data_IF_865648183155
#
_entry.id   IF_865648183155
#
_cell.length_a   1.000
_cell.length_b   1.000
_cell.length_c   1.000
_cell.angle_alpha   90.00
_cell.angle_beta   90.00
_cell.angle_gamma   90.00
#
_symmetry.space_group_name_H-M   'P 1'
#
loop_
_entity.id
_entity.type
_entity.pdbx_description
1 polymer ?
#
# COMPACT_ATOMS: atom_id res chain seq x y z
N UNK A 1 3.37 -75.76 -19.13
CA UNK A 1 2.76 -74.13 -18.87
C UNK A 1 2.79 -73.31 -19.85
N UNK A 2 2.09 -72.96 -20.64
CA UNK A 2 1.02 -71.16 -20.29
C UNK A 2 1.65 -70.35 -20.90
N UNK A 3 0.88 -69.82 -21.94
CA UNK A 3 -0.16 -69.55 -22.70
C UNK A 3 -0.06 -68.13 -23.54
N UNK A 4 -0.08 -68.33 -24.14
CA UNK A 4 -1.08 -66.80 -25.03
C UNK A 4 -0.46 -66.05 -25.27
N UNK A 5 0.58 -65.22 -26.09
CA UNK A 5 0.62 -64.48 -27.01
C UNK A 5 -0.26 -63.90 -27.93
N UNK A 6 -1.81 -63.51 -26.84
CA UNK A 6 -3.13 -63.21 -27.98
C UNK A 6 -2.73 -61.83 -27.64
N UNK A 7 -2.73 -61.54 -29.21
CA UNK A 7 -2.76 -59.84 -29.59
C UNK A 7 -4.27 -59.63 -29.19
N UNK A 8 -4.43 -58.46 -28.68
CA UNK A 8 -5.81 -58.10 -28.15
C UNK A 8 -6.04 -57.64 -29.63
N UNK A 9 -7.46 -58.01 -30.82
CA UNK A 9 -8.40 -57.05 -31.63
C UNK A 9 -8.94 -57.16 -30.98
N UNK A 10 -9.21 -55.68 -30.78
CA UNK A 10 -9.82 -54.45 -30.93
C UNK A 10 -9.99 -53.33 -31.56
N UNK A 11 -11.21 -52.64 -31.81
CA UNK A 11 -11.47 -52.75 -32.88
C UNK A 11 -10.74 -51.14 -33.48
N UNK A 12 -9.50 -50.81 -34.36
CA UNK A 12 -9.49 -49.86 -34.72
C UNK A 12 -9.79 -48.83 -35.30
N UNK A 13 -10.86 -49.27 -36.06
CA UNK A 13 -12.15 -48.98 -36.88
C UNK A 13 -13.10 -47.64 -36.06
N UNK A 14 -12.99 -48.31 -34.50
CA UNK A 14 -14.44 -47.34 -34.24
C UNK A 14 -13.64 -45.94 -33.60
N UNK A 15 -12.30 -46.22 -33.02
CA UNK A 15 -11.60 -45.26 -32.90
C UNK A 15 -10.99 -44.37 -33.66
N UNK A 16 -10.65 -44.61 -34.81
CA UNK A 16 -10.96 -43.38 -36.75
C UNK A 16 -11.98 -42.86 -36.37
N UNK A 17 -12.88 -43.89 -36.37
CA UNK A 17 -14.22 -43.08 -37.08
C UNK A 17 -14.74 -42.15 -35.80
N UNK A 18 -14.40 -42.14 -34.46
CA UNK A 18 -14.65 -41.43 -33.75
C UNK A 18 -14.04 -39.89 -33.64
N UNK A 19 -12.55 -40.48 -34.14
CA UNK A 19 -11.20 -39.15 -34.02
C UNK A 19 -11.72 -38.50 -35.58
N UNK A 20 -12.53 -38.89 -37.00
CA UNK A 20 -12.91 -37.89 -37.67
C UNK A 20 -14.03 -37.07 -37.13
N UNK A 21 -15.18 -37.84 -36.81
CA UNK A 21 -16.41 -37.03 -36.19
C UNK A 21 -15.93 -36.17 -34.75
N UNK A 22 -14.98 -36.03 -34.10
CA UNK A 22 -14.80 -35.15 -32.85
C UNK A 22 -14.30 -34.26 -33.85
N UNK A 23 -13.65 -33.91 -34.73
CA UNK A 23 -12.88 -32.50 -35.98
C UNK A 23 -13.81 -31.83 -37.07
N UNK A 24 -15.34 -32.10 -37.01
CA UNK A 24 -15.88 -31.87 -38.12
C UNK A 24 -17.30 -31.73 -37.30
N UNK A 25 -17.68 -29.99 -37.19
CA UNK A 25 -18.93 -29.64 -37.26
C UNK A 25 -20.16 -30.52 -37.45
N UNK A 26 -21.19 -31.17 -36.77
CA UNK A 26 -22.47 -32.07 -36.98
C UNK A 26 -23.08 -31.88 -38.23
N UNK A 27 -22.80 -30.35 -38.85
CA UNK A 27 -23.79 -29.96 -39.84
C UNK A 27 -22.83 -30.29 -41.16
N UNK A 28 -21.37 -30.15 -40.79
CA UNK A 28 -20.31 -30.51 -42.04
C UNK A 28 -20.34 -31.94 -42.50
N UNK A 29 -20.70 -32.71 -41.44
CA UNK A 29 -20.49 -34.14 -41.73
C UNK A 29 -22.08 -34.65 -43.03
N UNK A 30 -23.16 -34.05 -42.09
CA UNK A 30 -24.13 -34.29 -42.58
C UNK A 30 -24.43 -33.58 -44.29
N UNK A 31 -23.46 -32.58 -44.82
CA UNK A 31 -23.61 -31.96 -45.97
C UNK A 31 -22.41 -32.77 -46.82
N UNK A 32 -21.26 -33.19 -45.71
CA UNK A 32 -20.53 -33.98 -46.79
C UNK A 32 -21.46 -35.24 -47.04
N UNK A 33 -21.72 -35.78 -46.59
CA UNK A 33 -22.61 -37.10 -46.67
C UNK A 33 -23.81 -37.24 -47.64
N UNK A 34 -24.21 -35.93 -47.60
CA UNK A 34 -25.53 -35.84 -48.62
C UNK A 34 -24.56 -35.28 -49.92
N UNK A 35 -23.96 -34.69 -50.45
CA UNK A 35 -23.07 -34.54 -51.54
C UNK A 35 -21.90 -36.17 -52.07
N UNK A 36 -21.68 -36.67 -50.93
CA UNK A 36 -21.08 -37.82 -51.20
C UNK A 36 -22.32 -39.03 -51.64
N UNK A 37 -23.23 -39.11 -50.96
CA UNK A 37 -24.61 -39.84 -51.56
C UNK A 37 -25.13 -39.51 -52.59
N UNK A 38 -25.04 -37.95 -53.04
CA UNK A 38 -25.35 -38.11 -54.54
C UNK A 38 -24.99 -38.14 -55.18
N UNK A 39 -23.44 -37.98 -55.05
CA UNK A 39 -22.19 -38.62 -56.26
C UNK A 39 -22.38 -40.04 -56.58
N UNK A 40 -22.12 -40.69 -55.41
CA UNK A 40 -23.00 -42.51 -55.98
C UNK A 40 -23.85 -42.75 -56.53
N UNK A 41 -25.33 -41.65 -56.15
CA UNK A 41 -26.52 -41.69 -56.91
C UNK A 41 -26.64 -41.56 -58.10
N UNK A 42 -25.52 -40.94 -58.19
CA UNK A 42 -25.44 -40.50 -59.93
C UNK A 42 -24.57 -41.50 -60.66
N UNK A 43 -23.46 -41.78 -59.94
CA UNK A 43 -22.57 -42.89 -60.50
C UNK A 43 -23.52 -44.29 -60.53
N UNK A 44 -24.37 -44.54 -59.70
CA UNK A 44 -25.07 -46.12 -59.88
C UNK A 44 -26.77 -46.09 -60.73
N UNK A 45 -27.01 -45.07 -60.80
CA UNK A 45 -28.68 -45.57 -61.36
C UNK A 45 -28.62 -45.24 -62.90
N UNK A 46 -27.65 -45.27 -63.39
CA UNK A 46 -27.51 -45.15 -65.09
C UNK A 46 -26.90 -43.84 -65.71
N UNK A 47 -25.57 -43.91 -66.46
CA UNK A 47 -24.96 -43.33 -66.81
C UNK A 47 -25.60 -42.79 -68.33
N UNK A 48 -26.73 -41.86 -68.10
CA UNK A 48 -26.99 -41.19 -69.36
C UNK A 48 -26.35 -40.15 -69.85
N UNK A 49 -25.97 -39.52 -71.17
CA UNK A 49 -25.76 -38.29 -71.57
C UNK A 49 -26.04 -37.11 -70.89
N UNK A 50 -27.84 -37.16 -70.46
CA UNK A 50 -27.72 -36.15 -69.76
C UNK A 50 -27.48 -36.07 -68.04
N UNK A 51 -27.07 -37.50 -67.58
CA UNK A 51 -26.79 -37.03 -66.52
C UNK A 51 -25.31 -36.62 -66.47
N UNK A 52 -24.16 -37.34 -67.60
CA UNK A 52 -22.90 -36.69 -67.46
C UNK A 52 -23.01 -35.03 -67.72
N UNK A 53 -24.14 -34.63 -68.19
CA UNK A 53 -24.04 -33.20 -68.30
C UNK A 53 -24.21 -32.46 -67.20
N UNK A 54 -25.43 -32.48 -66.77
CA UNK A 54 -26.08 -31.76 -65.81
C UNK A 54 -25.27 -32.16 -64.08
N UNK A 55 -24.99 -33.97 -63.71
CA UNK A 55 -24.51 -33.61 -62.29
C UNK A 55 -23.16 -32.87 -62.24
N UNK A 56 -22.70 -32.79 -63.02
CA UNK A 56 -21.19 -32.14 -62.44
C UNK A 56 -21.89 -30.53 -62.09
N UNK A 57 -22.73 -29.84 -62.81
CA UNK A 57 -23.29 -28.65 -62.75
C UNK A 57 -24.04 -28.53 -61.41
N UNK A 58 -24.54 -29.49 -61.20
CA UNK A 58 -25.38 -29.80 -59.72
C UNK A 58 -24.43 -30.08 -58.98
N UNK A 59 -23.56 -30.92 -58.81
CA UNK A 59 -22.79 -31.00 -57.70
C UNK A 59 -21.96 -29.85 -57.38
N UNK A 60 -21.30 -29.06 -58.13
CA UNK A 60 -20.55 -27.74 -58.03
C UNK A 60 -21.12 -26.84 -57.67
N UNK A 61 -22.22 -26.69 -57.95
CA UNK A 61 -23.27 -25.80 -57.57
C UNK A 61 -23.65 -25.89 -56.08
N UNK A 62 -23.88 -27.55 -55.66
CA UNK A 62 -24.07 -27.57 -54.20
C UNK A 62 -22.77 -27.47 -52.95
N UNK A 63 -21.68 -27.86 -53.57
CA UNK A 63 -20.77 -27.07 -53.55
C UNK A 63 -20.17 -25.99 -53.10
N UNK A 64 -20.47 -25.21 -53.62
CA UNK A 64 -20.71 -23.45 -53.77
C UNK A 64 -21.42 -22.87 -52.72
N UNK A 65 -22.43 -23.57 -52.95
CA UNK A 65 -23.57 -23.38 -51.65
C UNK A 65 -23.05 -23.98 -50.55
N UNK A 66 -22.80 -24.82 -50.05
CA UNK A 66 -22.25 -25.33 -49.07
C UNK A 66 -21.04 -24.37 -48.63
N UNK A 67 -20.13 -23.79 -49.55
CA UNK A 67 -18.90 -22.44 -49.27
C UNK A 67 -19.95 -21.31 -48.60
N UNK A 68 -20.70 -20.63 -49.23
CA UNK A 68 -21.65 -19.53 -48.51
C UNK A 68 -21.93 -20.23 -47.19
N UNK A 69 -22.99 -21.04 -47.28
CA UNK A 69 -23.28 -21.45 -45.92
C UNK A 69 -22.60 -21.67 -44.30
N UNK A 70 -20.85 -22.52 -44.73
CA UNK A 70 -20.04 -22.44 -44.06
C UNK A 70 -19.47 -20.90 -43.39
N UNK A 71 -19.27 -19.85 -44.15
CA UNK A 71 -18.52 -18.78 -44.76
C UNK A 71 -19.70 -17.77 -43.36
N UNK A 72 -21.43 -18.56 -43.95
CA UNK A 72 -22.60 -17.34 -42.95
C UNK A 72 -22.38 -18.02 -41.64
N UNK A 73 -22.49 -19.29 -41.36
CA UNK A 73 -22.52 -19.78 -39.98
C UNK A 73 -21.36 -19.39 -39.10
N UNK A 74 -20.07 -19.56 -39.58
CA UNK A 74 -19.08 -19.05 -39.14
C UNK A 74 -18.59 -17.36 -38.85
N UNK A 75 -19.19 -16.80 -38.82
CA UNK A 75 -19.70 -15.28 -39.18
C UNK A 75 -21.28 -14.80 -38.18
N UNK A 76 -21.68 -15.51 -37.82
CA UNK A 76 -23.17 -15.64 -37.08
C UNK A 76 -22.92 -15.45 -35.74
N UNK A 77 -22.10 -16.15 -34.98
CA UNK A 77 -21.42 -15.53 -33.74
C UNK A 77 -19.99 -14.91 -33.53
N UNK A 78 -19.82 -14.19 -34.70
CA UNK A 78 -18.93 -13.15 -35.02
C UNK A 78 -18.95 -11.42 -34.13
N UNK A 79 -18.38 -11.78 -33.34
CA UNK A 79 -17.99 -10.52 -31.83
C UNK A 79 -16.83 -9.72 -32.55
N UNK A 80 -17.16 -8.85 -33.17
CA UNK A 80 -16.29 -7.54 -33.33
C UNK A 80 -15.62 -6.91 -32.30
N UNK A 81 -16.58 -6.93 -30.88
CA UNK A 81 -15.43 -6.69 -29.72
C UNK A 81 -14.28 -7.59 -29.11
N UNK A 82 -15.12 -8.84 -29.49
CA UNK A 82 -13.34 -9.69 -28.85
C UNK A 82 -13.22 -10.75 -30.34
N UNK A 83 -12.48 -10.25 -30.96
CA UNK A 83 -11.66 -11.22 -31.96
C UNK A 83 -11.10 -12.23 -31.55
N UNK A 84 -10.61 -12.76 -30.50
CA UNK A 84 -9.57 -13.77 -30.00
C UNK A 84 -11.07 -14.99 -29.87
N UNK A 85 -12.18 -14.48 -29.54
CA UNK A 85 -12.74 -15.38 -28.63
C UNK A 85 -13.90 -16.32 -30.19
N UNK A 86 -13.76 -15.16 -31.49
CA UNK A 86 -14.62 -15.47 -32.19
C UNK A 86 -14.18 -16.07 -33.10
N UNK A 87 -12.70 -15.83 -33.56
CA UNK A 87 -11.50 -16.51 -34.57
C UNK A 87 -12.00 -17.90 -34.59
N UNK A 88 -11.94 -18.86 -33.51
CA UNK A 88 -11.82 -20.51 -33.75
C UNK A 88 -13.50 -20.91 -34.03
N UNK A 89 -14.15 -20.23 -34.12
CA UNK A 89 -15.39 -20.23 -34.61
C UNK A 89 -15.71 -20.23 -36.19
N UNK A 90 -15.16 -19.00 -36.47
CA UNK A 90 -14.77 -18.32 -37.81
C UNK A 90 -14.34 -19.77 -38.87
N UNK A 91 -13.28 -20.12 -37.98
CA UNK A 91 -11.99 -21.51 -38.56
C UNK A 91 -12.97 -22.73 -38.43
N UNK A 92 -13.89 -22.88 -37.86
CA UNK A 92 -14.85 -23.92 -37.91
C UNK A 92 -15.63 -23.91 -38.98
N UNK A 93 -16.22 -22.42 -39.44
CA UNK A 93 -17.01 -22.19 -40.35
C UNK A 93 -16.24 -22.71 -41.51
N UNK A 94 -15.23 -21.71 -41.93
CA UNK A 94 -14.42 -22.19 -42.91
C UNK A 94 -13.69 -23.29 -43.16
N UNK A 95 -13.62 -24.05 -41.92
CA UNK A 95 -13.33 -25.49 -42.53
C UNK A 95 -14.34 -26.21 -43.25
N UNK A 96 -15.86 -26.02 -42.79
CA UNK A 96 -17.12 -26.56 -43.58
C UNK A 96 -17.02 -26.19 -44.39
N UNK A 97 -16.99 -24.78 -45.23
CA UNK A 97 -17.12 -23.94 -46.44
C UNK A 97 -15.87 -24.74 -47.22
N UNK A 98 -14.85 -25.08 -46.78
CA UNK A 98 -13.75 -25.42 -48.28
C UNK A 98 -13.82 -26.99 -48.27
N UNK A 99 -14.49 -28.16 -47.11
CA UNK A 99 -14.45 -29.61 -47.89
C UNK A 99 -15.87 -29.68 -48.05
N UNK A 100 -16.80 -28.75 -48.25
CA UNK A 100 -18.43 -28.92 -49.51
C UNK A 100 -17.37 -28.36 -50.35
N UNK A 101 -17.59 -27.78 -50.86
CA UNK A 101 -16.64 -27.50 -51.70
C UNK A 101 -15.54 -28.40 -52.80
N UNK A 102 -14.63 -28.51 -51.66
CA UNK A 102 -13.82 -29.90 -52.43
C UNK A 102 -14.73 -31.27 -52.86
N UNK A 103 -15.56 -31.33 -51.87
CA UNK A 103 -16.35 -32.66 -52.52
C UNK A 103 -17.44 -32.85 -53.73
N UNK A 104 -18.03 -31.49 -53.54
CA UNK A 104 -18.66 -30.69 -54.66
C UNK A 104 -17.75 -30.95 -55.91
N UNK A 105 -16.74 -30.63 -55.97
CA UNK A 105 -15.77 -30.49 -56.80
C UNK A 105 -14.79 -32.49 -57.35
N UNK A 106 -14.67 -32.66 -56.07
CA UNK A 106 -13.87 -34.16 -56.97
C UNK A 106 -15.23 -34.82 -56.94
N UNK A 107 -16.23 -34.72 -57.00
CA UNK A 107 -17.26 -35.50 -57.59
C UNK A 107 -17.84 -35.03 -59.06
N UNK A 108 -17.95 -33.89 -59.26
CA UNK A 108 -17.83 -33.37 -60.76
C UNK A 108 -16.97 -34.00 -61.40
N UNK A 109 -15.78 -34.03 -61.13
CA UNK A 109 -14.74 -34.45 -61.64
C UNK A 109 -14.82 -36.01 -61.98
N UNK A 110 -15.03 -36.87 -61.13
CA UNK A 110 -15.35 -38.44 -61.08
C UNK A 110 -16.27 -38.65 -62.16
N UNK A 111 -17.40 -37.73 -62.23
CA UNK A 111 -18.18 -37.99 -63.02
C UNK A 111 -17.77 -37.67 -64.71
N UNK A 112 -16.66 -36.26 -64.71
CA UNK A 112 -16.15 -36.30 -66.33
C UNK A 112 -15.82 -37.01 -66.55
N UNK A 113 -14.63 -37.85 -65.48
CA UNK A 113 -13.71 -38.71 -65.67
C UNK A 113 -14.40 -39.92 -66.29
N UNK A 114 -15.13 -40.16 -65.88
CA UNK A 114 -15.81 -41.95 -66.16
C UNK A 114 -16.80 -41.49 -67.92
N UNK A 115 -17.06 -40.59 -67.85
CA UNK A 115 -17.66 -40.05 -69.13
C UNK A 115 -16.57 -39.93 -70.37
N UNK A 116 -15.28 -39.86 -70.47
CA UNK A 116 -14.46 -39.82 -70.90
C UNK A 116 -13.85 -40.75 -71.53
N UNK A 117 -14.49 -42.01 -70.58
CA UNK A 117 -13.80 -43.26 -70.60
C UNK A 117 -14.22 -44.13 -70.73
N UNK A 118 -15.49 -43.74 -70.83
CA UNK A 118 -17.26 -44.48 -71.71
C UNK A 118 -16.77 -43.90 -73.30
N UNK A 119 -16.54 -42.99 -73.79
CA UNK A 119 -16.48 -42.30 -74.64
C UNK A 119 -15.54 -42.90 -76.07
N UNK A 120 -14.16 -43.03 -75.36
CA UNK A 120 -13.34 -43.57 -75.97
C UNK A 120 -13.58 -44.99 -76.11
N UNK A 121 -14.25 -45.92 -74.98
CA UNK A 121 -14.26 -47.34 -75.74
C UNK A 121 -15.41 -47.97 -76.93
N UNK A 122 -16.17 -46.51 -77.30
CA UNK A 122 -17.32 -46.60 -77.96
C UNK A 122 -16.82 -46.37 -79.82
N UNK A 123 -15.27 -45.99 -79.55
CA UNK A 123 -14.78 -45.54 -80.67
C UNK A 123 -14.34 -46.43 -81.43
N UNK A 124 -13.41 -47.62 -80.46
CA UNK A 124 -12.52 -48.79 -80.99
C UNK A 124 -13.64 -49.88 -81.32
N UNK A 125 -14.83 -49.95 -81.01
CA UNK A 125 -16.09 -50.79 -81.69
C UNK A 125 -16.12 -50.35 -83.03
N UNK A 126 -15.80 -48.87 -83.50
CA UNK A 126 -16.54 -49.12 -84.74
C UNK A 126 -15.09 -48.92 -86.08
N UNK A 127 -14.04 -49.42 -85.81
CA UNK A 127 -13.10 -49.49 -86.38
C UNK A 127 -13.21 -50.77 -86.96
N UNK A 128 -13.46 -52.16 -86.63
CA UNK A 128 -13.60 -53.69 -87.15
C UNK A 128 -14.65 -53.74 -88.24
N UNK A 129 -15.29 -52.80 -88.51
CA UNK A 129 -16.45 -52.92 -90.10
C UNK A 129 -16.21 -52.91 -91.10
N UNK A 130 -14.81 -52.23 -91.38
CA UNK A 130 -14.30 -51.64 -92.91
C UNK A 130 -13.31 -52.46 -93.58
N UNK A 131 -13.31 -54.11 -93.31
CA UNK A 131 -12.60 -54.23 -94.46
C UNK A 131 -13.50 -55.88 -95.51
N UNK A 132 -13.70 -54.71 -96.91
CA UNK A 132 -14.18 -55.82 -98.25
C UNK A 132 -14.04 -55.02 -99.37
N UNK A 133 -12.90 -54.93 -100.61
CA UNK A 133 -12.92 -56.06 -101.31
C UNK A 133 -11.62 -55.67 -102.12
N UNK A 134 -11.02 -57.22 -102.32
CA UNK A 134 -9.80 -57.01 -103.25
C UNK A 134 -9.84 -57.05 -104.46
N UNK A 135 -11.74 -57.91 -104.66
CA UNK A 135 -11.71 -58.43 -106.19
C UNK A 135 -12.63 -57.77 -106.96
N UNK A 136 -12.68 -56.52 -106.92
CA UNK A 136 -13.49 -55.50 -108.42
C UNK A 136 -12.37 -55.14 -109.16
N UNK A 137 -10.43 -55.05 -108.42
CA UNK A 137 -9.86 -54.36 -109.42
C UNK A 137 -9.30 -55.43 -110.32
N UNK A 138 -9.68 -56.84 -109.80
CA UNK A 138 -9.30 -57.90 -111.00
C UNK A 138 -9.86 -58.21 -112.46
N UNK A 139 -11.25 -57.90 -112.15
CA UNK A 139 -12.09 -58.01 -113.17
C UNK A 139 -12.34 -56.64 -114.04
N UNK A 140 -11.43 -55.24 -113.75
CA UNK A 140 -11.19 -54.36 -114.86
C UNK A 140 -9.89 -54.51 -115.40
N UNK A 141 -8.99 -55.43 -114.74
CA UNK A 141 -7.86 -55.53 -116.18
C UNK A 141 -7.76 -56.44 -116.64
N UNK A 142 -9.06 -57.26 -116.55
CA UNK A 142 -9.13 -58.63 -117.60
C UNK A 142 -10.14 -57.55 -118.84
N UNK A 143 -11.05 -56.85 -118.84
CA UNK A 143 -11.38 -55.93 -119.88
C UNK A 143 -10.66 -55.26 -120.28
N UNK A 144 -9.64 -55.01 -120.36
CA UNK A 144 -8.74 -53.84 -121.14
C UNK A 144 -8.02 -54.70 -121.95
N UNK A 145 -7.59 -56.16 -121.43
CA UNK A 145 -6.68 -56.91 -122.10
C UNK A 145 -7.28 -57.77 -124.00
N UNK A 146 -8.87 -57.65 -123.61
CA UNK A 146 -9.76 -58.40 -124.97
C UNK A 146 -9.60 -56.85 -125.72
N UNK A 147 -9.82 -55.51 -125.16
CA UNK A 147 -10.08 -54.51 -126.13
C UNK A 147 -9.13 -54.22 -127.07
N UNK A 148 -7.26 -54.45 -126.78
CA UNK A 148 -6.33 -54.89 -127.40
C UNK A 148 -5.82 -55.49 -128.42
N UNK A 149 -6.64 -56.16 -128.57
CA UNK A 149 -6.14 -57.58 -130.22
C UNK A 149 -7.08 -57.41 -131.28
N UNK A 150 -7.61 -56.27 -131.46
CA UNK A 150 -8.73 -56.30 -132.91
C UNK A 150 -7.35 -54.67 -133.47
N UNK A 151 -7.29 -55.60 -134.78
CA UNK A 151 -6.62 -54.56 -135.35
C UNK A 151 -6.87 -52.72 -136.22
N UNK A 152 -5.57 -52.37 -135.19
CA UNK A 152 -5.70 -51.03 -135.49
C UNK A 152 -4.71 -50.05 -135.20
N UNK A 153 -3.63 -50.88 -134.12
CA UNK A 153 -2.76 -50.15 -133.31
C UNK A 153 -2.02 -48.89 -133.62
N UNK A 154 -1.38 -48.99 -134.89
CA UNK A 154 -0.56 -47.81 -135.10
C UNK A 154 -1.46 -46.78 -135.37
N UNK A 155 -2.87 -46.62 -135.71
CA UNK A 155 -3.35 -44.96 -135.78
C UNK A 155 -3.99 -44.86 -134.51
N UNK A 156 -4.46 -45.90 -133.66
CA UNK A 156 -5.06 -45.16 -132.55
C UNK A 156 -4.22 -44.91 -131.28
N UNK A 157 -2.96 -45.41 -131.31
CA UNK A 157 -1.81 -44.78 -130.71
C UNK A 157 -1.18 -43.70 -131.31
N UNK A 158 -1.30 -42.78 -132.17
CA UNK A 158 -0.69 -41.55 -132.79
C UNK A 158 -2.29 -40.61 -132.13
N UNK A 159 -2.63 -40.91 -132.15
CA UNK A 159 -4.45 -40.02 -131.85
C UNK A 159 -4.68 -40.17 -130.72
N UNK A 160 -4.33 -40.99 -129.51
CA UNK A 160 -4.24 -40.92 -128.46
C UNK A 160 -3.15 -40.40 -127.57
N UNK A 161 -2.31 -40.68 -128.37
CA UNK A 161 -0.81 -39.74 -127.56
C UNK A 161 -0.99 -38.24 -127.98
N UNK A 162 -1.76 -37.80 -129.03
CA UNK A 162 -1.96 -36.35 -129.32
C UNK A 162 -2.88 -36.25 -128.64
N UNK A 163 -4.00 -36.51 -128.06
CA UNK A 163 -4.88 -36.28 -127.34
C UNK A 163 -4.33 -36.34 -125.66
N UNK A 164 -3.69 -37.01 -125.21
CA UNK A 164 -2.93 -37.55 -123.77
C UNK A 164 -1.54 -35.93 -124.08
N UNK A 165 -1.05 -35.68 -124.80
CA UNK A 165 0.00 -34.52 -125.28
C UNK A 165 -1.01 -33.29 -124.82
N UNK A 166 -1.90 -33.20 -125.46
CA UNK A 166 -2.55 -31.77 -125.63
C UNK A 166 -3.60 -31.59 -124.18
N UNK A 167 -3.81 -32.94 -123.89
CA UNK A 167 -4.68 -32.89 -121.90
C UNK A 167 -4.01 -32.53 -121.11
N UNK A 168 -2.27 -33.24 -121.08
CA UNK A 168 -0.69 -32.74 -120.20
C UNK A 168 -0.51 -31.19 -120.59
N UNK A 169 -0.49 -30.15 -121.60
CA UNK A 169 -0.25 -28.92 -122.04
C UNK A 169 -1.65 -27.83 -121.33
N UNK A 170 -2.58 -28.97 -121.28
CA UNK A 170 -3.73 -27.67 -120.98
C UNK A 170 -3.71 -27.64 -119.81
N UNK A 171 -3.08 -29.09 -118.62
CA UNK A 171 -3.51 -29.56 -117.48
C UNK A 171 -2.08 -28.42 -117.27
N UNK A 172 -0.79 -28.34 -117.48
CA UNK A 172 0.55 -27.95 -117.04
C UNK A 172 -0.04 -26.26 -117.16
N UNK A 173 -0.69 -25.74 -118.50
CA UNK A 173 -1.14 -24.30 -118.65
C UNK A 173 -1.89 -24.01 -117.40
N UNK A 174 -3.25 -24.78 -116.71
CA UNK A 174 -4.07 -24.68 -115.79
C UNK A 174 -2.89 -24.52 -114.53
N UNK A 175 -2.51 -25.23 -114.21
CA UNK A 175 -1.48 -25.24 -112.67
C UNK A 175 -0.37 -23.90 -112.80
N UNK A 176 -0.13 -23.88 -114.11
CA UNK A 176 0.88 -22.24 -114.32
C UNK A 176 -0.11 -20.86 -113.74
N UNK A 177 -1.27 -21.37 -114.63
CA UNK A 177 -2.37 -20.06 -114.07
C UNK A 177 -2.82 -19.99 -112.81
N UNK A 178 -3.11 -21.01 -112.04
CA UNK A 178 -3.37 -21.57 -110.56
C UNK A 178 -2.01 -20.86 -109.72
N UNK A 179 -1.21 -20.97 -109.99
CA UNK A 179 0.61 -20.65 -109.17
C UNK A 179 0.35 -19.18 -109.07
N UNK A 180 0.47 -19.02 -110.42
CA UNK A 180 0.12 -17.03 -110.86
C UNK A 180 -0.92 -16.27 -109.76
N UNK A 181 -2.10 -17.02 -109.97
CA UNK A 181 -3.03 -16.69 -109.20
C UNK A 181 -3.15 -16.55 -107.71
N UNK A 182 -2.42 -18.36 -107.46
CA UNK A 182 -1.74 -18.26 -106.00
C UNK A 182 -0.87 -17.13 -105.42
N UNK A 183 0.43 -16.53 -106.55
CA UNK A 183 0.49 -16.02 -105.88
C UNK A 183 0.34 -14.53 -106.12
N UNK A 184 -0.41 -14.04 -106.95
CA UNK A 184 -1.56 -12.86 -106.58
C UNK A 184 -2.17 -12.89 -105.14
N UNK A 185 -2.93 -14.22 -104.69
CA UNK A 185 -3.84 -14.00 -103.58
C UNK A 185 -2.89 -13.79 -102.50
N UNK A 186 -1.66 -14.61 -102.43
CA UNK A 186 -0.97 -14.39 -101.48
C UNK A 186 0.12 -13.20 -100.81
N UNK A 187 0.12 -12.61 -101.91
CA UNK A 187 0.60 -10.51 -102.13
C UNK A 187 -0.96 -9.84 -101.61
N UNK A 188 -1.46 -10.04 -102.25
CA UNK A 188 -3.04 -9.44 -101.93
C UNK A 188 -3.04 -9.88 -100.37
N UNK A 189 -3.12 -11.02 -99.59
CA UNK A 189 -3.20 -11.39 -98.16
C UNK A 189 -2.62 -10.50 -97.24
N UNK A 190 -1.09 -10.76 -97.39
CA UNK A 190 0.17 -10.14 -96.98
C UNK A 190 -0.25 -8.87 -96.90
N UNK A 191 -0.56 -8.14 -97.74
CA UNK A 191 -0.87 -6.57 -97.96
C UNK A 191 -2.23 -6.23 -96.98
N UNK A 192 -3.25 -7.13 -97.44
CA UNK A 192 -4.35 -6.88 -96.21
C UNK A 192 -4.37 -7.40 -94.84
N UNK A 193 -3.51 -8.74 -94.40
CA UNK A 193 -3.34 -8.41 -93.09
C UNK A 193 -2.28 -7.41 -92.47
N UNK A 194 -1.27 -7.14 -93.32
CA UNK A 194 -0.37 -5.89 -92.89
C UNK A 194 -0.97 -4.36 -92.63
N UNK A 195 -2.17 -4.67 -93.52
CA UNK A 195 -3.04 -3.02 -93.15
C UNK A 195 -4.05 -3.37 -91.86
N UNK A 196 -4.90 -4.23 -91.85
CA UNK A 196 -5.52 -5.08 -90.47
C UNK A 196 -4.45 -4.45 -89.56
N UNK A 197 -3.47 -5.62 -89.47
CA UNK A 197 -2.71 -5.45 -88.37
C UNK A 197 -2.23 -3.83 -87.99
N UNK A 198 -1.78 -3.42 -88.68
CA UNK A 198 -1.46 -1.78 -88.88
C UNK A 198 -2.66 -0.85 -87.93
N UNK A 199 -4.00 -1.26 -88.65
CA UNK A 199 -5.01 -0.80 -88.30
C UNK A 199 -5.63 -0.91 -86.76
N UNK A 200 -5.40 -1.95 -86.52
CA UNK A 200 -5.55 -2.52 -85.49
C UNK A 200 -4.30 -1.66 -84.00
N UNK A 201 -3.53 -1.90 -84.17
CA UNK A 201 -1.80 -1.03 -83.89
C UNK A 201 -2.35 0.63 -83.22
N UNK A 202 -3.14 1.13 -84.68
CA UNK A 202 -3.42 2.69 -84.57
C UNK A 202 -4.66 2.45 -83.77
N UNK A 203 -5.88 1.76 -83.34
CA UNK A 203 -6.37 1.92 -83.18
C UNK A 203 -6.66 1.63 -81.14
N UNK A 204 -5.56 0.53 -81.24
CA UNK A 204 -5.22 0.11 -79.54
C UNK A 204 -4.04 1.42 -79.45
N UNK A 205 -3.55 2.01 -80.04
CA UNK A 205 -2.85 3.07 -79.56
C UNK A 205 -3.31 4.52 -79.23
N UNK A 206 -4.53 4.73 -79.88
CA UNK A 206 -5.26 5.97 -79.46
C UNK A 206 -6.43 5.71 -78.28
N UNK A 207 -7.03 4.34 -78.29
CA UNK A 207 -7.38 4.11 -77.15
C UNK A 207 -6.54 4.16 -75.80
N UNK A 208 -5.44 3.62 -76.14
CA UNK A 208 -4.31 3.67 -74.76
C UNK A 208 -4.03 5.22 -74.52
N UNK A 209 -3.90 5.90 -75.09
CA UNK A 209 -3.57 7.49 -75.32
C UNK A 209 -4.45 8.25 -74.66
N UNK A 210 -6.21 7.84 -75.22
CA UNK A 210 -7.47 8.28 -74.50
C UNK A 210 -7.06 7.76 -73.18
N UNK A 211 -7.44 6.79 -72.96
CA UNK A 211 -6.92 5.81 -71.20
C UNK A 211 -6.35 6.58 -70.52
N UNK A 212 -5.21 6.44 -71.23
CA UNK A 212 -4.13 7.69 -69.86
C UNK A 212 -4.52 8.96 -69.73
N UNK A 213 -4.96 9.75 -70.98
CA UNK A 213 -5.55 11.26 -70.22
C UNK A 213 -6.58 11.56 -69.70
N UNK A 214 -7.53 10.30 -69.47
CA UNK A 214 -9.37 10.50 -68.65
C UNK A 214 -8.59 9.40 -67.22
N UNK A 215 -8.29 8.39 -67.49
CA UNK A 215 -8.11 7.48 -66.07
C UNK A 215 -6.83 8.32 -65.26
N UNK A 216 -6.31 7.97 -66.08
CA UNK A 216 -4.70 8.41 -64.84
C UNK A 216 -4.78 10.17 -64.28
N UNK A 217 -5.24 11.27 -65.50
CA UNK A 217 -5.47 12.51 -64.99
C UNK A 217 -6.24 12.43 -63.79
N UNK A 218 -7.68 11.99 -63.41
CA UNK A 218 -8.67 11.58 -62.30
C UNK A 218 -8.09 11.21 -61.33
N UNK A 219 -6.99 10.52 -61.36
CA UNK A 219 -5.85 9.46 -60.33
C UNK A 219 -5.30 10.53 -59.98
N UNK A 220 -4.53 11.20 -60.62
CA UNK A 220 -3.51 11.93 -60.11
C UNK A 220 -4.46 13.70 -59.64
N UNK A 221 -5.12 13.75 -60.17
CA UNK A 221 -6.02 14.92 -59.07
C UNK A 221 -6.28 14.58 -57.79
N UNK A 222 -7.33 13.19 -57.55
CA UNK A 222 -7.65 12.80 -56.27
C UNK A 222 -6.18 12.37 -55.54
N UNK A 223 -4.93 12.14 -56.25
CA UNK A 223 -4.17 11.56 -55.36
C UNK A 223 -3.59 13.46 -54.99
N UNK A 224 -3.72 14.36 -55.56
CA UNK A 224 -2.96 15.60 -55.65
C UNK A 224 -3.81 16.41 -54.23
N UNK A 225 -5.39 15.66 -53.95
CA UNK A 225 -6.38 16.16 -53.56
C UNK A 225 -6.01 15.47 -51.78
N UNK A 226 -5.54 14.18 -51.92
CA UNK A 226 -5.66 13.21 -50.73
C UNK A 226 -3.63 13.56 -50.45
N UNK A 227 -3.35 14.03 -51.22
CA UNK A 227 -1.34 14.25 -50.62
C UNK A 227 -1.78 16.11 -49.81
N UNK A 228 -2.14 16.77 -50.56
CA UNK A 228 -2.97 18.42 -49.99
C UNK A 228 -3.62 18.13 -48.28
N UNK A 229 -4.65 16.91 -48.47
CA UNK A 229 -4.93 16.80 -47.06
C UNK A 229 -4.37 16.36 -46.28
N UNK A 230 -3.43 15.62 -46.45
CA UNK A 230 -2.17 14.82 -45.29
C UNK A 230 -1.42 16.23 -45.57
N UNK A 231 -1.37 16.98 -45.97
CA UNK A 231 -0.30 17.96 -45.71
C UNK A 231 -1.12 19.01 -44.75
N UNK A 232 -2.52 18.85 -44.43
CA UNK A 232 -3.10 20.17 -44.05
C UNK A 232 -3.51 19.19 -42.77
N UNK A 233 -3.31 18.03 -42.87
CA UNK A 233 -3.50 17.16 -41.22
C UNK A 233 -2.00 17.22 -40.57
N UNK A 234 -0.99 17.08 -41.56
CA UNK A 234 0.38 17.21 -40.48
C UNK A 234 0.23 18.68 -39.97
N UNK A 235 -0.35 19.46 -40.72
CA UNK A 235 -0.06 20.89 -40.23
C UNK A 235 -0.97 21.24 -38.91
N UNK A 236 -2.00 20.71 -39.07
CA UNK A 236 -3.12 20.63 -37.76
C UNK A 236 -2.40 19.91 -36.79
N UNK A 237 -1.92 18.84 -36.96
CA UNK A 237 -1.38 17.94 -35.60
C UNK A 237 0.16 18.35 -35.03
N UNK A 238 0.96 19.10 -36.05
CA UNK A 238 2.17 19.76 -35.20
C UNK A 238 1.19 20.71 -34.16
N UNK A 239 0.43 21.12 -34.64
CA UNK A 239 0.11 22.35 -33.62
C UNK A 239 -0.97 21.68 -32.20
N UNK A 240 -1.35 20.68 -32.75
CA UNK A 240 -2.21 19.64 -31.85
C UNK A 240 -0.94 19.09 -30.91
N UNK A 241 -0.05 18.79 -30.87
CA UNK A 241 0.92 17.90 -30.27
C UNK A 241 2.25 19.18 -29.86
N UNK A 242 2.27 20.32 -30.07
CA UNK A 242 2.52 21.72 -29.32
C UNK A 242 1.70 21.90 -28.19
N UNK A 243 0.53 22.36 -28.46
CA UNK A 243 -0.58 22.33 -27.30
C UNK A 243 -0.81 21.30 -25.89
N UNK A 244 -0.68 20.20 -26.92
CA UNK A 244 -0.37 18.85 -25.80
C UNK A 244 1.28 18.91 -25.42
N UNK A 245 1.76 19.55 -25.53
CA UNK A 245 3.61 19.90 -25.01
C UNK A 245 3.62 20.54 -23.76
N UNK A 246 2.77 21.86 -24.14
CA UNK A 246 2.55 22.93 -23.19
C UNK A 246 1.30 22.42 -21.82
N UNK A 247 0.14 21.87 -21.89
CA UNK A 247 -0.64 21.33 -21.51
C UNK A 247 0.09 20.53 -20.37
N UNK A 248 0.76 19.54 -20.55
CA UNK A 248 1.79 18.34 -20.66
C UNK A 248 2.44 19.17 -19.15
N UNK A 249 3.46 19.89 -19.74
CA UNK A 249 4.17 20.96 -18.56
C UNK A 249 3.44 21.82 -17.82
N UNK A 250 2.55 22.12 -18.13
CA UNK A 250 1.40 23.14 -17.22
C UNK A 250 1.08 21.74 -16.23
N UNK A 251 0.79 20.92 -16.19
CA UNK A 251 0.15 19.39 -16.04
C UNK A 251 1.25 19.39 -14.76
N UNK A 252 2.43 18.89 -15.33
CA UNK A 252 3.38 18.87 -14.22
C UNK A 252 3.88 19.84 -13.65
N UNK A 253 4.03 20.86 -13.17
CA UNK A 253 3.75 22.19 -12.83
C UNK A 253 2.86 22.09 -11.48
N UNK A 254 1.68 21.86 -11.90
CA UNK A 254 0.45 21.78 -10.95
C UNK A 254 0.60 20.33 -10.06
N UNK A 255 1.66 19.58 -10.49
CA UNK A 255 1.04 18.33 -9.86
C UNK A 255 2.68 18.48 -8.77
N UNK A 256 3.50 19.35 -9.39
CA UNK A 256 4.71 19.79 -8.41
C UNK A 256 4.26 20.62 -6.83
N UNK A 257 3.77 22.03 -7.70
CA UNK A 257 2.83 22.48 -6.26
C UNK A 257 1.57 21.42 -5.18
N UNK A 258 1.01 20.62 -6.06
CA UNK A 258 0.43 19.60 -5.08
C UNK A 258 1.10 18.97 -4.13
N UNK A 259 1.66 18.43 -4.86
CA UNK A 259 2.87 17.53 -3.80
C UNK A 259 3.35 18.42 -2.65
N UNK A 260 4.15 19.89 -3.22
CA UNK A 260 4.63 20.48 -2.23
C UNK A 260 3.27 20.96 -1.38
N UNK A 261 2.16 21.14 -1.76
CA UNK A 261 1.11 21.60 -0.65
C UNK A 261 0.59 20.31 0.21
N UNK A 262 1.09 19.21 -0.55
CA UNK A 262 0.31 18.13 0.23
C UNK A 262 1.55 17.39 1.63
N UNK A 263 2.64 17.97 1.18
CA UNK A 263 4.05 17.95 2.71
C UNK A 263 3.32 18.77 3.39
N UNK A 264 2.82 19.98 2.81
CA UNK A 264 2.66 20.85 4.13
C UNK A 264 1.45 20.68 4.99
N UNK A 265 0.81 19.74 4.14
CA UNK A 265 -0.45 19.38 5.01
C UNK A 265 -0.13 18.46 6.07
N UNK A 266 0.57 17.29 5.68
CA UNK A 266 1.45 16.30 6.59
C UNK A 266 1.93 16.47 7.69
N UNK A 267 2.92 17.94 7.31
CA UNK A 267 3.55 18.21 8.37
C UNK A 267 2.50 19.54 9.01
N UNK A 268 1.91 19.73 9.05
CA UNK A 268 0.63 21.05 10.16
C UNK A 268 0.05 19.16 11.01
N UNK A 269 -0.08 18.13 9.85
CA UNK A 269 -0.94 17.17 10.76
C UNK A 269 0.13 16.77 11.80
N UNK A 270 1.52 16.60 11.76
CA UNK A 270 2.22 16.09 12.79
C UNK A 270 2.22 17.26 13.94
N UNK A 271 2.12 18.35 13.58
CA UNK A 271 2.02 19.59 14.63
C UNK A 271 1.02 18.88 15.40
N UNK A 272 -0.66 18.86 14.26
CA UNK A 272 -1.38 18.90 15.42
C UNK A 272 -1.40 17.51 16.33
N UNK A 273 -0.73 16.82 16.03
CA UNK A 273 -0.08 15.13 16.70
C UNK A 273 0.23 15.81 17.95
N UNK A 274 0.93 16.51 18.11
CA UNK A 274 2.12 17.45 18.68
C UNK A 274 1.27 17.75 20.02
N UNK A 275 0.15 18.58 19.46
CA UNK A 275 -0.57 19.63 20.19
C UNK A 275 -1.66 18.56 20.90
N UNK A 276 -1.82 17.79 20.87
CA UNK A 276 -3.16 16.88 20.96
C UNK A 276 -2.32 16.32 22.17
N UNK A 277 -1.30 15.62 21.89
CA UNK A 277 -0.13 14.77 23.42
C UNK A 277 -0.13 15.88 24.52
N UNK A 278 0.26 16.92 24.08
CA UNK A 278 0.36 18.27 25.11
C UNK A 278 -1.25 18.27 25.60
N UNK A 279 -1.89 18.65 25.19
CA UNK A 279 -3.39 18.95 25.56
C UNK A 279 -3.76 17.74 26.45
N UNK A 280 -3.38 16.52 26.22
CA UNK A 280 -3.87 14.91 26.98
C UNK A 280 -2.67 14.96 28.51
N UNK A 281 -1.21 15.71 28.15
CA UNK A 281 -0.93 16.06 29.31
C UNK A 281 -1.27 17.08 30.23
N UNK A 282 -1.64 18.21 29.54
CA UNK A 282 -2.32 19.13 30.42
C UNK A 282 -3.72 19.03 31.17
N UNK A 283 -4.28 18.05 30.34
CA UNK A 283 -5.87 17.35 31.22
C UNK A 283 -5.53 16.43 31.77
N UNK A 284 -4.04 15.41 32.07
CA UNK A 284 -4.01 14.44 32.68
C UNK A 284 -3.43 15.36 34.00
N UNK A 285 -2.85 16.80 33.60
CA UNK A 285 -2.31 17.03 35.12
C UNK A 285 -3.28 17.90 35.71
N UNK A 286 -4.16 18.38 35.01
CA UNK A 286 -5.84 18.87 35.74
C UNK A 286 -5.80 17.66 36.52
N UNK A 287 -5.98 16.77 36.13
CA UNK A 287 -6.78 15.87 36.74
C UNK A 287 -6.26 15.86 38.40
N UNK A 288 -4.91 15.55 38.21
CA UNK A 288 -4.05 15.36 39.06
C UNK A 288 -4.24 16.40 40.35
N UNK A 289 -4.30 17.60 39.75
CA UNK A 289 -4.71 18.95 40.21
C UNK A 289 -6.17 18.60 41.13
N UNK A 290 -6.81 18.42 40.43
CA UNK A 290 -8.34 18.39 41.01
C UNK A 290 -8.26 16.98 42.33
N UNK A 291 -7.50 15.87 41.84
CA UNK A 291 -7.44 14.62 43.15
C UNK A 291 -6.67 15.48 44.19
N UNK A 292 -5.41 16.17 44.20
CA UNK A 292 -5.00 17.18 45.42
C UNK A 292 -5.63 18.22 45.96
N UNK A 293 -6.43 18.61 45.38
CA UNK A 293 -7.58 19.51 45.91
C UNK A 293 -8.37 18.62 46.45
N UNK A 294 -8.94 18.05 46.44
CA UNK A 294 -9.83 16.68 46.88
C UNK A 294 -9.36 16.53 48.61
N UNK A 295 -7.91 16.14 48.13
CA UNK A 295 -6.80 16.14 49.28
C UNK A 295 -6.93 17.13 50.49
N UNK A 296 -6.54 17.82 49.80
CA UNK A 296 -6.51 19.43 50.32
C UNK A 296 -7.55 19.80 51.38
N UNK A 297 -9.30 19.35 50.59
CA UNK A 297 -10.44 19.98 51.26
C UNK A 297 -10.80 18.77 52.37
N UNK A 298 -10.61 17.18 52.23
CA UNK A 298 -10.16 16.62 53.00
C UNK A 298 -9.40 16.80 54.28
N UNK A 299 -8.20 17.06 53.86
CA UNK A 299 -7.27 17.25 54.80
C UNK A 299 -7.58 18.60 56.37
N UNK A 300 -8.35 19.42 55.29
CA UNK A 300 -9.37 20.73 56.08
C UNK A 300 -10.30 20.24 57.04
N UNK A 301 -10.95 19.57 55.76
CA UNK A 301 -12.31 18.80 57.09
C UNK A 301 -11.83 18.24 58.11
N UNK A 302 -10.59 17.58 58.27
CA UNK A 302 -10.00 16.97 59.44
C UNK A 302 -9.68 17.51 60.29
N UNK A 303 -8.67 18.71 59.25
CA UNK A 303 -7.93 20.07 60.58
C UNK A 303 -9.52 20.45 61.51
N UNK A 304 -10.90 20.55 60.71
CA UNK A 304 -11.62 21.28 61.09
C UNK A 304 -12.24 20.61 62.11
N UNK A 305 -12.49 19.40 62.14
CA UNK A 305 -13.10 17.73 62.88
C UNK A 305 -12.31 18.03 64.19
N UNK A 306 -10.65 18.20 63.94
CA UNK A 306 -10.14 17.70 65.03
C UNK A 306 -9.63 18.77 65.99
N UNK A 307 -10.04 20.89 65.57
CA UNK A 307 -10.48 21.54 66.29
C UNK A 307 -11.43 21.63 66.85
N UNK A 308 -12.70 20.92 66.42
CA UNK A 308 -14.04 20.76 67.03
C UNK A 308 -13.91 20.32 68.35
N UNK A 309 -12.94 18.93 68.20
CA UNK A 309 -12.96 18.18 69.07
C UNK A 309 -12.17 18.68 70.05
N UNK A 310 -10.78 19.65 70.10
CA UNK A 310 -10.12 20.21 70.63
C UNK A 310 -10.44 21.36 71.77
N UNK A 311 -11.66 21.82 70.81
CA UNK A 311 -12.41 22.69 71.72
C UNK A 311 -13.13 22.69 73.10
N UNK A 312 -13.53 21.54 73.04
CA UNK A 312 -14.31 21.21 74.64
C UNK A 312 -12.97 20.36 75.34
N UNK A 313 -12.05 20.53 75.08
CA UNK A 313 -10.99 19.60 75.68
C UNK A 313 -9.97 21.12 76.39
N UNK A 314 -9.94 22.36 75.55
CA UNK A 314 -9.70 23.46 76.39
C UNK A 314 -10.86 24.24 77.46
N UNK A 315 -12.10 24.20 77.25
CA UNK A 315 -13.08 24.49 77.66
C UNK A 315 -12.85 23.57 78.99
N UNK A 316 -12.62 22.18 79.36
CA UNK A 316 -12.77 21.09 80.30
C UNK A 316 -11.45 21.40 81.00
N UNK A 317 -10.08 22.15 80.55
CA UNK A 317 -8.95 22.81 81.03
C UNK A 317 -8.93 24.23 81.74
N UNK A 318 -10.17 24.81 81.25
CA UNK A 318 -10.28 26.12 81.67
C UNK A 318 -11.30 26.24 83.01
N UNK A 319 -12.09 25.55 82.61
CA UNK A 319 -12.77 25.12 84.04
C UNK A 319 -11.83 24.32 85.21
N UNK A 320 -11.03 23.28 84.75
CA UNK A 320 -10.09 23.16 85.72
C UNK A 320 -9.47 24.02 86.64
N UNK A 321 -8.23 24.64 85.57
CA UNK A 321 -7.80 25.66 86.07
C UNK A 321 -8.54 26.60 86.99
N UNK A 322 -9.86 27.32 86.65
CA UNK A 322 -10.92 28.24 87.38
C UNK A 322 -10.41 27.84 88.91
N UNK A 323 -11.20 26.58 88.98
CA UNK A 323 -11.60 25.25 89.98
C UNK A 323 -10.38 25.31 90.63
N UNK A 324 -9.25 24.68 90.24
CA UNK A 324 -8.06 24.75 91.11
C UNK A 324 -7.21 26.40 91.49
N UNK A 325 -7.47 27.11 91.06
CA UNK A 325 -7.30 28.90 90.53
C UNK A 325 -8.04 29.18 92.34
N UNK A 326 -9.22 28.99 92.21
CA UNK A 326 -10.09 28.97 93.18
C UNK A 326 -10.01 28.20 94.62
N UNK A 327 -9.41 27.09 94.68
CA UNK A 327 -9.12 26.24 95.70
C UNK A 327 -8.18 26.89 96.21
N UNK A 328 -6.72 27.21 95.24
CA UNK A 328 -5.44 27.35 95.93
C UNK A 328 -5.75 29.08 96.42
N UNK A 329 -6.46 29.89 95.91
CA UNK A 329 -7.02 31.29 96.22
C UNK A 329 -7.16 31.05 98.09
N UNK A 330 -8.66 30.19 98.32
CA UNK A 330 -9.16 29.72 99.60
C UNK A 330 -7.88 29.17 100.69
N UNK A 331 -7.51 28.52 100.19
CA UNK A 331 -6.40 27.29 101.22
C UNK A 331 -5.71 28.75 101.18
N UNK A 332 -4.85 29.62 100.67
CA UNK A 332 -4.01 30.23 100.83
C UNK A 332 -4.60 31.28 101.77
N UNK A 333 -5.69 32.12 101.40
CA UNK A 333 -6.85 33.05 102.54
C UNK A 333 -6.18 32.25 104.15
N UNK A 334 -6.79 30.92 103.93
CA UNK A 334 -6.87 30.27 105.55
C UNK A 334 -5.87 30.10 106.11
N UNK A 335 -4.55 29.77 105.03
CA UNK A 335 -3.04 30.04 105.67
C UNK A 335 -2.48 31.13 106.12
N UNK A 336 -3.05 32.31 105.59
CA UNK A 336 -2.49 33.56 105.79
C UNK A 336 -3.33 33.44 106.65
N UNK A 337 -4.78 33.38 107.59
CA UNK A 337 -5.65 33.81 108.47
C UNK A 337 -4.80 32.99 109.90
N UNK A 338 -4.57 31.83 109.84
CA UNK A 338 -4.05 30.66 110.90
C UNK A 338 -2.46 31.29 111.26
N UNK A 339 -1.54 32.34 110.18
CA UNK A 339 -0.48 33.03 110.35
C UNK A 339 -0.77 33.92 111.36
N UNK A 340 -1.71 35.23 110.97
CA UNK A 340 -2.32 35.90 111.52
C UNK A 340 -2.38 35.99 113.12
N UNK A 341 -3.60 34.78 113.26
CA UNK A 341 -3.61 34.18 114.76
C UNK A 341 -2.30 34.01 115.72
N UNK A 342 -1.50 33.14 115.18
CA UNK A 342 -0.33 32.20 115.84
C UNK A 342 0.27 33.72 116.20
N UNK A 343 0.68 34.56 115.25
CA UNK A 343 1.44 36.01 115.52
C UNK A 343 0.89 36.92 116.78
N UNK A 344 -0.96 36.52 116.53
CA UNK A 344 -1.19 37.19 117.51
C UNK A 344 -1.22 36.43 118.66
N UNK A 345 -1.07 35.76 119.09
CA UNK A 345 -1.36 34.95 120.28
C UNK A 345 0.28 34.95 120.55
N UNK A 346 1.65 35.21 120.22
CA UNK A 346 2.92 34.91 120.48
C UNK A 346 2.74 36.30 120.50
N UNK A 347 2.35 37.64 120.20
CA UNK A 347 2.43 38.82 120.40
C UNK A 347 2.09 38.99 121.91
N UNK A 348 0.63 38.37 122.18
CA UNK A 348 0.08 38.95 123.49
C UNK A 348 0.85 38.02 124.35
N UNK A 349 1.67 36.59 124.48
CA UNK A 349 2.72 35.97 125.25
C UNK A 349 3.52 36.52 125.84
N UNK A 350 4.73 37.19 124.15
CA UNK A 350 5.68 38.48 124.63
C UNK A 350 5.44 39.73 125.35
N UNK A 351 3.55 40.16 125.54
CA UNK A 351 3.81 41.30 125.76
C UNK A 351 3.27 40.58 127.42
N UNK A 352 2.89 39.74 128.05
CA UNK A 352 2.53 38.73 129.50
C UNK A 352 3.79 39.19 129.88
N UNK A 353 5.00 38.65 128.83
CA UNK A 353 6.69 38.14 129.70
C UNK A 353 7.37 39.02 129.87
N UNK A 354 7.03 40.25 129.34
CA UNK A 354 7.52 41.80 129.06
C UNK A 354 7.01 42.32 130.68
N UNK A 355 6.05 42.28 130.71
CA UNK A 355 5.40 42.90 131.99
C UNK A 355 5.72 42.01 133.17
N UNK A 356 6.11 40.91 133.18
CA UNK A 356 6.43 40.38 134.49
C UNK A 356 8.32 40.38 134.48
N UNK A 357 9.01 40.65 133.43
CA UNK A 357 10.28 40.97 133.31
C UNK A 357 10.47 42.78 133.96
N UNK A 358 9.39 43.53 133.64
CA UNK A 358 9.02 44.79 134.62
C UNK A 358 9.35 44.53 135.69
N UNK A 359 8.59 44.16 136.17
CA UNK A 359 8.35 43.28 137.70
C UNK A 359 9.40 43.06 138.44
N UNK A 360 9.90 42.10 137.93
CA UNK A 360 11.24 41.46 138.35
C UNK A 360 12.48 42.32 138.15
N UNK A 361 12.35 43.49 137.23
CA UNK A 361 13.78 44.43 137.87
C UNK A 361 13.15 45.90 138.73
N UNK A 362 12.20 45.91 139.28
CA UNK A 362 11.42 46.84 140.14
C UNK A 362 11.88 45.73 141.46
N UNK A 363 11.39 44.82 141.52
CA UNK A 363 11.97 44.03 143.11
C UNK A 363 13.40 43.74 142.85
N UNK A 364 14.42 43.54 142.08
CA UNK A 364 15.85 43.45 142.36
C UNK A 364 15.81 44.60 142.71
N UNK A 365 15.95 45.58 142.29
CA UNK A 365 16.34 47.58 142.59
C UNK A 365 16.19 47.60 143.56
N UNK A 366 14.88 47.03 144.77
CA UNK A 366 14.79 47.03 145.75
C UNK A 366 15.49 46.58 147.00
N UNK A 367 15.74 45.29 146.57
CA UNK A 367 16.77 44.36 147.19
C UNK A 367 18.61 44.77 147.05
N UNK A 368 19.11 45.58 146.13
CA UNK A 368 20.04 45.82 145.64
C UNK A 368 19.93 47.40 146.46
N UNK A 369 19.19 48.30 146.90
CA UNK A 369 19.02 49.44 147.60
C UNK A 369 19.29 49.25 148.53
N UNK A 370 18.66 47.94 149.42
CA UNK A 370 18.63 47.73 150.93
C UNK A 370 20.10 46.86 151.08
N UNK A 371 20.48 45.84 150.28
CA UNK A 371 21.81 45.61 150.14
C UNK A 371 23.14 46.68 150.24
N UNK A 372 22.61 48.04 149.31
CA UNK A 372 23.99 49.13 149.35
C UNK A 372 24.08 49.57 150.98
N UNK A 373 22.41 49.85 151.11
CA UNK A 373 22.53 50.16 153.08
C UNK A 373 23.43 49.79 154.02
N UNK A 374 23.59 48.33 154.42
CA UNK A 374 23.75 47.36 154.89
C UNK A 374 25.48 47.61 154.60
N UNK A 375 25.75 47.37 153.25
CA UNK A 375 27.52 47.92 152.76
C UNK A 375 27.90 49.05 153.32
N UNK A 376 27.05 50.28 153.09
CA UNK A 376 27.68 51.75 153.70
C UNK A 376 27.84 51.93 154.88
N UNK A 377 27.26 51.21 155.78
CA UNK A 377 27.10 50.99 157.34
C UNK A 377 27.89 50.12 157.73
N UNK A 378 28.53 49.24 157.39
CA UNK A 378 29.76 48.35 157.64
C UNK A 378 30.84 48.59 157.35
N UNK A 379 31.04 49.40 156.20
CA UNK A 379 32.33 50.31 155.56
C UNK A 379 32.83 50.98 156.38
N UNK A 380 31.29 51.90 156.93
CA UNK A 380 31.50 53.14 157.85
C UNK A 380 32.10 52.80 158.99
N UNK A 381 31.95 51.64 159.67
CA UNK A 381 32.02 51.39 160.88
C UNK A 381 33.51 50.71 160.88
N UNK A 382 34.25 50.19 159.91
CA UNK A 382 35.49 49.67 159.45
C UNK A 382 36.42 50.72 159.41
N UNK A 383 35.76 51.72 158.89
CA UNK A 383 36.72 53.07 158.76
C UNK A 383 36.76 53.54 159.76
N UNK A 384 35.82 53.61 161.03
CA UNK A 384 35.85 54.10 162.67
C UNK A 384 36.82 53.73 163.19
N UNK A 385 36.98 51.92 163.00
CA UNK A 385 37.81 51.04 164.20
C UNK A 385 39.07 51.44 163.47
N UNK A 386 39.53 51.05 161.75
CA UNK A 386 40.79 51.28 161.71
C UNK A 386 41.64 53.00 162.08
N UNK A 387 41.02 54.04 162.39
CA UNK A 387 41.00 55.45 162.35
C UNK A 387 42.03 55.12 163.81
N UNK A 388 41.29 54.60 164.72
CA UNK A 388 41.42 54.16 166.15
C UNK A 388 43.41 53.25 166.20
N UNK A 389 43.41 52.53 165.25
CA UNK A 389 44.42 51.01 165.20
C UNK A 389 45.98 52.51 165.06
N UNK A 390 45.11 53.27 164.17
CA UNK A 390 46.89 54.20 163.27
C UNK A 390 46.87 55.09 164.53
N UNK A 391 45.96 55.75 165.08
CA UNK A 391 46.28 56.65 165.74
C UNK A 391 47.22 55.90 167.27
N UNK A 392 46.89 54.80 167.70
CA UNK A 392 47.74 54.16 169.02
C UNK A 392 48.87 54.12 168.32
N UNK A 393 49.36 53.64 167.24
CA UNK A 393 50.88 53.11 166.57
C UNK A 393 51.90 53.92 166.28
N UNK A 394 51.30 55.51 166.22
CA UNK A 394 51.80 56.46 165.88
C UNK A 394 52.37 57.29 166.93
N UNK A 395 51.71 56.93 168.15
CA UNK A 395 52.49 57.52 169.64
C UNK A 395 53.28 56.76 169.93
N UNK A 396 53.10 55.70 169.57
CA UNK A 396 54.24 54.75 170.21
C UNK A 396 55.49 54.81 169.23
N UNK A 397 55.68 55.10 168.73
CA UNK A 397 56.57 55.22 166.82
C UNK A 397 57.81 56.79 167.32
N UNK A 398 56.51 57.84 167.98
CA UNK A 398 56.98 59.19 168.52
C UNK A 398 58.04 58.92 169.79
N UNK A 399 57.92 57.83 170.47
CA UNK A 399 58.71 57.69 171.80
C UNK A 399 60.06 57.16 171.35
N UNK A 400 59.97 56.17 170.33
CA UNK A 400 61.20 54.85 170.32
C UNK A 400 62.67 56.16 169.52
N UNK A 401 61.49 57.19 168.66
CA UNK A 401 62.57 57.68 168.09
C UNK A 401 63.57 59.28 168.34
N UNK A 402 62.93 59.65 169.71
CA UNK A 402 63.65 60.54 169.70
C UNK A 402 64.89 60.31 171.22
N UNK A 403 64.70 59.41 172.02
CA UNK A 403 65.27 58.35 173.11
C UNK A 403 66.63 58.87 172.42
N UNK A 404 67.83 58.73 172.08
CA UNK A 404 68.48 58.00 171.12
C UNK A 404 69.35 59.87 170.92
N UNK A 405 68.73 60.63 170.95
CA UNK A 405 69.01 62.02 170.06
C UNK A 405 69.50 62.55 171.43
N UNK A 406 68.62 62.12 172.50
CA UNK A 406 69.42 63.00 173.46
C UNK A 406 70.48 62.40 174.20
N UNK A 407 71.06 61.56 173.95
CA UNK A 407 72.03 60.40 173.84
C UNK A 407 73.26 61.04 173.53
N UNK A 408 72.91 61.24 172.09
CA UNK A 408 74.65 61.92 171.24
C UNK A 408 74.49 63.19 171.51
N UNK A 409 73.37 64.11 171.95
CA UNK A 409 73.59 65.40 172.16
C UNK A 409 74.69 65.79 173.70
N UNK A 410 74.78 64.30 174.37
CA UNK A 410 75.23 64.51 175.94
C UNK A 410 76.90 63.91 175.84
N UNK A 411 77.37 63.31 174.83
CA UNK A 411 78.52 63.22 174.19
C UNK A 411 79.03 64.56 173.06
N UNK A 412 78.59 65.14 172.53
CA UNK A 412 78.90 66.37 171.95
C UNK A 412 79.36 67.76 172.80
N UNK A 413 78.79 67.77 174.19
CA UNK A 413 79.02 68.70 175.07
C UNK A 413 80.02 68.06 176.27
N UNK A 414 80.15 67.37 176.26
CA UNK A 414 81.67 66.17 176.75
C UNK A 414 82.77 66.90 176.26
N UNK A 415 82.45 66.49 174.80
CA UNK A 415 84.19 66.49 173.67
C UNK A 415 84.29 68.23 173.69
N UNK A 416 83.42 69.23 173.77
CA UNK A 416 83.82 70.57 173.62
C UNK A 416 83.78 70.85 174.77
N UNK A 417 84.36 70.02 176.56
CA UNK A 417 85.01 70.68 177.43
C UNK A 417 86.81 70.38 177.08
N UNK A 418 87.53 69.24 176.06
CA UNK A 418 88.60 69.26 175.65
C UNK A 418 89.34 69.59 174.68
N UNK A 419 88.65 70.42 174.33
CA UNK A 419 89.67 71.45 173.25
C UNK A 419 89.58 72.62 173.56
N UNK A 420 91.09 72.85 174.23
CA UNK A 420 91.60 74.22 174.07
C UNK A 420 91.21 75.38 175.13
N UNK A 421 91.81 75.79 176.55
CA UNK A 421 92.60 75.16 176.49
C UNK A 421 94.36 75.66 175.89
N UNK A 422 94.35 76.85 175.04
CA UNK A 422 95.53 77.70 175.38
C UNK A 422 95.28 78.98 175.34
#
# INVERSE_FOLDING_TARGET
MLSSLRVPSFPQKACLQMAITASFSTLSLVMISLVMALTLLFHLRGFNAQTASNAPTILTSLGIFGTFLGVALGLLDFNTTDIQASVPDLIDGLKTAFWSSIAGLAGALSIKLRYLIELRRDRASREQIRMATVDDLAQLLAQIRDRLEDANAERHEAELLGEMKALRQESQQQLAHLNQQMGHYQQQMVEANTRALVGALETVMRDFNTRINEQYGENFRHLNEAVGEMLRWQQAYQQQLDTLIQQQQITGAIMEEATRSHERVVEQTRVFSTVSEALEGMLAGLETQSKGLEGYLSALSSLVSSAGEGLPQLEGRFDVLTRQLHSSITTGHEQVQGLLESSSEQFSRAQEALNTQVERILSRNEAQLERLDQSMEQELNRALQGFGYQLTALSEKFVSDYAPLTERLRELVALAQETEAR
#
